data_IF_143441307746
#
_entry.id   IF_143441307746
#
_cell.length_a   1.000
_cell.length_b   1.000
_cell.length_c   1.000
_cell.angle_alpha   90.00
_cell.angle_beta   90.00
_cell.angle_gamma   90.00
#
_symmetry.space_group_name_H-M   'P 1'
#
loop_
_entity.id
_entity.type
_entity.pdbx_description
1 polymer ?
#
# COMPACT_ATOMS: atom_id res chain seq x y z
N UNK A 1 20.69 6.19 25.17
CA UNK A 1 21.16 4.77 24.33
C UNK A 1 19.73 3.95 23.75
N UNK A 2 19.94 3.87 22.65
CA UNK A 2 19.13 2.86 21.85
C UNK A 2 17.88 2.58 22.21
N UNK A 3 17.16 3.04 21.44
CA UNK A 3 15.89 2.55 21.85
C UNK A 3 15.00 1.93 20.27
N UNK A 4 15.35 0.36 19.86
CA UNK A 4 14.61 -0.09 19.17
C UNK A 4 13.82 -0.87 19.90
N UNK A 5 12.34 -0.75 19.31
CA UNK A 5 11.39 -1.02 20.29
C UNK A 5 10.46 -2.44 19.60
N UNK A 6 10.89 -3.10 18.43
CA UNK A 6 9.94 -4.22 17.59
C UNK A 6 10.91 -5.59 17.29
N UNK A 7 9.89 -6.26 17.59
CA UNK A 7 10.77 -7.76 16.71
C UNK A 7 9.86 -8.15 15.71
N UNK A 8 10.58 -8.53 14.23
CA UNK A 8 9.57 -9.35 13.43
C UNK A 8 9.75 -10.68 13.13
N UNK A 9 8.74 -11.76 14.06
CA UNK A 9 9.09 -12.94 13.89
C UNK A 9 8.81 -13.40 12.49
N UNK A 10 8.84 -13.52 11.46
CA UNK A 10 8.25 -13.55 9.97
C UNK A 10 8.68 -14.95 10.16
N UNK A 11 7.60 -15.79 9.51
CA UNK A 11 8.11 -17.27 8.93
C UNK A 11 8.09 -17.21 7.46
N UNK A 12 9.17 -17.34 6.64
CA UNK A 12 9.33 -17.44 4.95
C UNK A 12 10.45 -17.56 4.59
N UNK A 13 10.38 -19.04 3.63
CA UNK A 13 11.78 -19.30 2.71
C UNK A 13 12.69 -18.31 2.03
N UNK A 14 13.42 -18.66 1.09
CA UNK A 14 14.63 -18.66 1.69
C UNK A 14 15.32 -17.87 1.70
N UNK A 15 16.65 -17.49 2.50
CA UNK A 15 17.09 -16.00 3.13
C UNK A 15 17.09 -14.94 2.42
N UNK A 16 16.37 -14.20 3.22
CA UNK A 16 16.02 -12.92 2.27
C UNK A 16 18.12 -12.12 2.25
N UNK A 17 17.78 -11.06 0.89
CA UNK A 17 18.89 -10.97 0.78
C UNK A 17 18.96 -9.21 1.23
N UNK A 18 20.10 -8.76 0.60
CA UNK A 18 20.21 -7.52 1.15
C UNK A 18 19.52 -6.79 -0.41
N UNK A 19 18.93 -5.18 0.06
CA UNK A 19 17.86 -4.61 -1.03
C UNK A 19 18.84 -4.47 -2.45
N UNK A 20 18.53 -5.12 -3.72
CA UNK A 20 18.87 -5.26 -4.89
C UNK A 20 18.76 -3.82 -6.28
N UNK A 21 18.27 -3.04 -5.34
CA UNK A 21 18.51 -1.06 -5.73
C UNK A 21 18.74 -0.55 -4.74
N UNK A 22 18.65 0.87 -5.29
CA UNK A 22 19.03 1.52 -4.13
C UNK A 22 17.50 2.49 -3.02
N UNK A 23 17.91 2.28 -1.97
CA UNK A 23 16.62 2.59 -0.81
C UNK A 23 17.27 3.87 -0.30
N UNK A 24 16.41 4.85 -0.45
CA UNK A 24 16.61 5.61 0.85
C UNK A 24 15.39 5.69 2.01
N UNK A 25 16.55 5.30 3.28
CA UNK A 25 16.34 5.06 4.60
C UNK A 25 15.34 5.59 5.39
N UNK A 26 14.55 5.45 6.68
CA UNK A 26 14.12 6.69 7.44
C UNK A 26 15.32 8.24 8.10
N UNK A 27 16.78 7.02 7.90
CA UNK A 27 17.24 8.58 8.25
C UNK A 27 18.04 9.17 7.88
N UNK A 28 17.68 9.44 6.13
CA UNK A 28 17.83 9.90 4.98
C UNK A 28 16.66 10.69 4.57
N UNK A 29 15.46 10.27 5.09
CA UNK A 29 14.16 11.19 5.17
C UNK A 29 13.52 11.54 6.12
N UNK A 30 13.50 11.44 7.30
CA UNK A 30 13.01 11.95 8.08
C UNK A 30 13.12 13.39 8.15
N UNK A 31 14.00 14.05 7.40
CA UNK A 31 14.02 15.49 7.25
C UNK A 31 13.17 16.63 5.69
N UNK A 32 12.95 15.36 4.91
CA UNK A 32 12.33 15.42 4.21
C UNK A 32 10.70 15.28 4.08
N UNK A 33 10.44 13.96 5.38
CA UNK A 33 8.89 13.78 5.16
C UNK A 33 8.15 14.83 6.46
N UNK A 34 9.18 15.50 7.62
CA UNK A 34 8.69 16.47 8.26
C UNK A 34 9.55 17.83 8.08
N UNK A 35 9.05 18.90 7.33
CA UNK A 35 9.07 19.94 7.40
C UNK A 35 8.85 20.92 8.14
N UNK A 36 8.17 21.02 9.20
CA UNK A 36 7.84 22.07 10.29
C UNK A 36 8.47 21.92 11.69
N UNK A 37 8.45 22.87 12.31
CA UNK A 37 8.65 22.15 13.77
C UNK A 37 7.59 21.77 14.84
N UNK A 38 6.29 21.82 13.95
CA UNK A 38 5.17 21.01 14.68
C UNK A 38 5.10 19.57 14.21
N UNK A 39 5.99 19.62 13.32
CA UNK A 39 6.25 17.68 13.03
C UNK A 39 6.66 16.87 14.11
N UNK A 40 7.34 17.86 14.84
CA UNK A 40 8.59 16.90 15.77
C UNK A 40 7.77 15.87 16.72
N UNK A 41 6.54 15.85 16.93
CA UNK A 41 5.58 14.79 17.96
C UNK A 41 5.49 13.87 16.50
N UNK A 42 5.25 13.89 15.69
CA UNK A 42 4.87 13.14 14.50
C UNK A 42 6.34 12.50 13.95
N UNK A 43 7.28 12.96 14.08
CA UNK A 43 8.50 12.31 14.03
C UNK A 43 9.11 11.03 15.22
N UNK A 44 8.38 11.54 16.44
CA UNK A 44 8.48 10.25 17.19
C UNK A 44 7.62 8.52 16.74
N UNK A 45 6.66 9.37 15.79
CA UNK A 45 5.20 8.39 15.82
C UNK A 45 6.17 7.27 14.39
N UNK A 46 6.77 7.79 13.59
CA UNK A 46 7.17 7.08 12.33
C UNK A 46 8.28 5.98 13.36
N UNK A 47 7.82 4.85 12.42
CA UNK A 47 8.74 3.52 13.10
C UNK A 47 9.92 3.53 12.16
N UNK A 48 9.29 3.58 10.57
CA UNK A 48 10.99 3.28 9.68
C UNK A 48 10.13 4.05 8.32
N UNK A 49 10.82 4.52 7.21
CA UNK A 49 10.42 4.87 6.15
C UNK A 49 11.52 4.36 5.27
N UNK A 50 11.28 4.03 3.74
CA UNK A 50 11.58 3.88 2.41
C UNK A 50 11.38 4.05 1.49
N UNK A 51 12.15 4.63 0.42
CA UNK A 51 12.11 5.45 -0.54
C UNK A 51 12.60 4.82 -1.74
N UNK A 52 12.48 4.34 -2.48
CA UNK A 52 12.55 3.33 -3.41
C UNK A 52 12.43 4.07 -4.78
N UNK A 53 12.87 3.94 -5.88
CA UNK A 53 12.75 4.01 -7.57
C UNK A 53 12.16 3.19 -7.74
N UNK A 54 10.83 3.85 -8.28
CA UNK A 54 9.41 3.03 -8.99
C UNK A 54 9.69 1.74 -10.17
N UNK A 55 10.43 2.19 -11.14
CA UNK A 55 10.71 1.60 -12.22
C UNK A 55 11.74 0.45 -11.94
N UNK A 56 13.04 0.75 -10.72
CA UNK A 56 13.80 -0.39 -10.21
C UNK A 56 13.21 -1.49 -9.48
N UNK A 57 12.34 -0.57 -8.51
CA UNK A 57 11.37 -1.91 -7.80
C UNK A 57 10.44 -2.63 -8.76
N UNK A 58 9.94 -2.56 -10.01
CA UNK A 58 9.09 -3.31 -10.51
C UNK A 58 9.80 -3.75 -11.14
N UNK A 59 11.27 -3.59 -12.16
CA UNK A 59 12.29 -4.76 -12.62
C UNK A 59 12.67 -5.55 -11.63
N UNK A 60 13.60 -5.08 -10.41
CA UNK A 60 14.15 -6.06 -9.93
C UNK A 60 13.32 -7.10 -9.35
N UNK A 61 12.00 -6.83 -9.22
CA UNK A 61 11.46 -7.83 -8.10
C UNK A 61 9.87 -7.43 -8.81
N UNK A 62 9.81 -8.16 -10.14
CA UNK A 62 8.56 -7.83 -10.55
C UNK A 62 7.49 -8.78 -10.17
N UNK A 63 6.04 -8.53 -10.04
CA UNK A 63 4.86 -8.99 -10.08
C UNK A 63 4.71 -10.71 -10.20
N UNK A 64 4.53 -11.22 -9.07
CA UNK A 64 4.40 -12.74 -9.05
C UNK A 64 3.01 -13.29 -9.30
N UNK A 65 1.96 -13.12 -10.20
CA UNK A 65 0.69 -13.64 -10.44
C UNK A 65 0.79 -15.42 -10.13
N UNK A 66 -0.03 -15.90 -9.33
CA UNK A 66 -0.14 -16.87 -9.56
C UNK A 66 -1.18 -17.93 -10.11
N UNK A 67 -2.22 -17.12 -9.54
CA UNK A 67 -3.88 -17.54 -10.06
C UNK A 67 -4.03 -17.15 -11.67
N UNK A 68 -4.56 -17.66 -11.95
CA UNK A 68 -4.78 -17.87 -14.05
C UNK A 68 -5.34 -16.68 -14.07
N UNK A 69 -6.18 -16.09 -13.60
CA UNK A 69 -7.38 -14.90 -13.61
C UNK A 69 -6.60 -13.63 -13.65
N UNK A 70 -5.76 -13.36 -12.57
CA UNK A 70 -4.66 -12.28 -12.17
C UNK A 70 -3.56 -11.93 -12.95
N UNK A 71 -2.93 -12.89 -13.48
CA UNK A 71 -2.04 -13.78 -14.61
C UNK A 71 -2.34 -13.22 -15.95
N UNK A 72 -3.28 -13.53 -16.33
CA UNK A 72 -4.37 -12.91 -17.30
C UNK A 72 -4.39 -11.46 -17.11
N UNK A 73 -5.11 -10.81 -16.50
CA UNK A 73 -5.17 -9.26 -16.25
C UNK A 73 -3.53 -9.03 -16.11
N UNK A 74 -2.74 -9.26 -15.72
CA UNK A 74 -1.55 -9.18 -15.73
C UNK A 74 -0.75 -9.19 -16.91
N UNK A 75 -0.89 -9.82 -17.80
CA UNK A 75 -0.21 -10.51 -19.43
C UNK A 75 -1.39 -9.38 -19.75
N UNK A 76 -2.35 -9.19 -19.62
CA UNK A 76 -2.88 -7.94 -20.44
C UNK A 76 -2.89 -6.45 -20.66
N UNK A 77 -2.42 -6.03 -19.02
CA UNK A 77 -1.86 -5.11 -18.54
C UNK A 77 -0.29 -4.94 -19.93
N UNK A 78 0.71 -5.85 -19.50
CA UNK A 78 2.00 -5.40 -19.91
C UNK A 78 1.87 -5.85 -21.63
N UNK A 79 1.19 -6.82 -22.58
CA UNK A 79 1.17 -7.31 -23.68
C UNK A 79 0.49 -5.87 -24.34
N UNK A 80 -0.51 -5.24 -23.92
CA UNK A 80 -1.80 -4.33 -24.54
C UNK A 80 -1.30 -3.17 -24.40
N UNK A 81 -0.46 -2.62 -23.67
CA UNK A 81 -0.26 -1.31 -23.09
C UNK A 81 1.68 -0.99 -22.71
N UNK A 82 2.50 -2.54 -22.75
CA UNK A 82 3.60 -2.28 -21.92
C UNK A 82 3.93 -1.19 -21.10
N UNK A 83 3.10 -1.57 -19.63
CA UNK A 83 2.92 -0.44 -19.16
C UNK A 83 4.81 -0.84 -17.95
N UNK A 84 5.15 0.27 -18.07
CA UNK A 84 6.27 0.46 -16.93
C UNK A 84 6.46 1.75 -16.34
N UNK A 85 6.47 1.42 -15.17
CA UNK A 85 6.79 2.69 -14.16
C UNK A 85 7.40 4.24 -14.66
N UNK A 86 7.78 5.40 -14.77
CA UNK A 86 8.47 6.33 -15.05
C UNK A 86 9.89 6.13 -13.59
N UNK A 87 11.00 6.26 -14.82
CA UNK A 87 12.06 6.06 -13.77
C UNK A 87 12.60 7.39 -13.18
N UNK A 88 11.42 8.12 -13.14
CA UNK A 88 11.66 9.50 -12.15
C UNK A 88 10.49 9.47 -11.00
N UNK A 89 9.75 8.34 -11.11
CA UNK A 89 8.87 8.35 -9.89
C UNK A 89 9.55 7.26 -9.07
N UNK A 90 9.30 7.98 -7.77
CA UNK A 90 9.79 7.07 -6.28
C UNK A 90 8.08 6.51 -5.75
N UNK A 91 7.98 5.77 -5.25
CA UNK A 91 7.39 4.83 -3.94
C UNK A 91 7.97 5.26 -2.79
N UNK A 92 7.09 5.73 -2.09
CA UNK A 92 7.51 6.05 -0.20
C UNK A 92 6.75 5.08 0.51
N UNK A 93 6.94 4.71 1.04
CA UNK A 93 6.78 3.31 1.97
C UNK A 93 6.83 3.81 3.80
N UNK A 94 5.76 4.35 4.78
CA UNK A 94 5.82 4.89 5.96
C UNK A 94 5.82 3.93 7.05
N UNK A 95 5.92 3.28 8.12
CA UNK A 95 5.47 2.45 9.18
C UNK A 95 5.38 3.72 10.35
N UNK A 96 4.24 3.71 10.62
CA UNK A 96 3.68 4.13 11.75
C UNK A 96 3.33 3.33 13.30
N UNK A 97 3.31 4.05 14.85
CA UNK A 97 2.91 4.02 16.15
C UNK A 97 1.37 4.49 15.33
N UNK A 98 0.77 4.16 16.32
CA UNK A 98 -0.86 4.47 16.44
C UNK A 98 -0.43 5.75 17.45
N UNK A 99 -0.61 6.85 17.75
CA UNK A 99 -0.75 7.81 17.84
C UNK A 99 -2.16 8.63 17.94
N UNK A 100 -2.30 9.74 19.38
CA UNK A 100 -3.56 10.60 19.05
C UNK A 100 -2.49 12.11 19.64
N UNK A 101 -2.75 12.62 18.84
CA UNK A 101 -1.77 13.98 19.27
C UNK A 101 -2.32 14.81 20.02
N UNK A 102 -1.66 14.94 21.67
CA UNK A 102 -2.01 15.62 22.65
C UNK A 102 -2.59 17.23 22.61
N UNK A 103 -2.27 18.13 21.56
CA UNK A 103 -2.60 19.18 21.94
C UNK A 103 -3.06 19.10 20.08
N UNK A 104 -4.22 19.31 20.02
CA UNK A 104 -4.41 20.26 18.55
C UNK A 104 -3.96 22.12 19.06
N UNK A 105 -3.21 22.16 18.41
CA UNK A 105 -2.37 23.57 17.89
C UNK A 105 -3.75 24.74 18.45
N UNK A 106 -4.33 26.16 19.21
CA UNK A 106 -4.94 26.73 20.14
C UNK A 106 -4.69 27.49 18.68
N UNK A 107 -3.80 27.44 17.55
CA UNK A 107 -4.25 28.22 16.55
C UNK A 107 -4.71 27.94 15.05
N UNK A 108 -5.21 26.73 15.24
CA UNK A 108 -5.94 25.99 14.71
C UNK A 108 -7.58 26.52 15.16
N UNK A 109 -7.39 28.21 13.99
CA UNK A 109 -9.14 28.35 13.68
C UNK A 109 -9.91 26.92 13.20
N UNK A 110 -10.50 27.14 14.32
CA UNK A 110 -11.92 25.22 14.04
C UNK A 110 -12.17 25.64 13.01
N UNK A 111 -11.28 25.28 11.52
CA UNK A 111 -11.80 24.71 10.29
C UNK A 111 -12.04 23.28 10.74
N UNK A 112 -13.52 22.88 11.59
CA UNK A 112 -13.78 21.49 11.38
C UNK A 112 -13.62 20.38 10.58
N UNK A 113 -12.90 19.31 10.88
CA UNK A 113 -12.57 18.57 10.07
C UNK A 113 -14.20 18.31 9.16
N UNK A 114 -14.43 18.28 7.82
CA UNK A 114 -15.61 17.88 7.31
C UNK A 114 -15.69 16.45 7.01
N UNK A 115 -16.50 16.40 7.53
CA UNK A 115 -16.83 14.76 7.58
C UNK A 115 -17.95 14.77 6.38
N UNK A 116 -17.77 13.51 5.58
CA UNK A 116 -19.14 13.88 4.80
C UNK A 116 -19.50 11.87 4.30
N UNK A 117 -20.73 11.50 4.78
CA UNK A 117 -21.02 10.03 5.32
C UNK A 117 -21.63 9.56 2.84
N UNK A 118 -21.21 8.51 2.65
CA UNK A 118 -22.07 8.64 0.80
C UNK A 118 -22.02 7.22 1.67
N UNK A 119 -23.36 6.62 1.33
CA UNK A 119 -23.85 5.04 1.64
C UNK A 119 -23.74 4.44 0.16
N UNK A 120 -22.29 3.80 -0.18
CA UNK A 120 -21.79 3.41 -1.59
C UNK A 120 -20.31 3.04 -1.09
N UNK A 121 -20.02 1.72 -2.18
CA UNK A 121 -18.75 0.92 -1.85
C UNK A 121 -17.77 2.33 -1.96
N UNK A 122 -16.55 1.90 -1.32
CA UNK A 122 -15.43 3.34 -1.45
C UNK A 122 -14.90 2.96 -2.72
N UNK A 123 -14.78 4.36 -3.57
CA UNK A 123 -14.23 5.13 -4.75
C UNK A 123 -12.93 5.68 -5.26
N UNK A 124 -12.55 5.68 -6.15
CA UNK A 124 -11.22 6.35 -6.55
C UNK A 124 -12.11 7.72 -6.92
N UNK A 125 -11.48 8.58 -6.08
CA UNK A 125 -11.90 10.18 -6.37
C UNK A 125 -11.44 10.60 -7.34
N UNK A 126 -11.59 11.62 -7.88
CA UNK A 126 -10.77 12.72 -8.00
C UNK A 126 -10.92 14.01 -7.77
N UNK A 127 -10.03 14.69 -6.69
CA UNK A 127 -10.03 15.94 -6.68
C UNK A 127 -9.59 16.76 -7.22
N UNK A 128 -10.06 17.38 -8.47
CA UNK A 128 -9.51 18.59 -9.17
C UNK A 128 -8.68 19.50 -9.07
N UNK A 129 -8.23 19.51 -7.57
CA UNK A 129 -7.19 20.72 -7.14
C UNK A 129 -6.29 20.26 -6.96
N UNK A 130 -5.20 21.07 -7.14
CA UNK A 130 -3.55 20.62 -7.01
C UNK A 130 -3.41 20.92 -5.12
N UNK A 131 -4.03 21.14 -4.47
CA UNK A 131 -3.81 21.55 -3.27
C UNK A 131 -4.38 20.33 -2.31
N UNK A 132 -4.90 19.09 -2.71
CA UNK A 132 -6.08 17.85 -1.97
C UNK A 132 -4.75 16.82 -2.31
N UNK A 133 -4.43 15.98 -1.23
CA UNK A 133 -3.75 14.77 -1.52
C UNK A 133 -4.76 13.86 -0.83
N UNK A 134 -5.18 13.14 -1.83
CA UNK A 134 -6.32 11.61 -1.31
C UNK A 134 -5.65 10.69 -1.27
N UNK A 135 -6.34 9.90 0.12
CA UNK A 135 -5.59 8.61 0.83
C UNK A 135 -6.65 8.04 0.79
N UNK A 136 -6.65 6.83 0.02
CA UNK A 136 -7.36 6.08 -0.30
C UNK A 136 -6.99 4.48 1.00
N UNK A 137 -8.36 3.94 1.76
CA UNK A 137 -8.06 2.68 2.65
C UNK A 137 -7.49 1.72 2.30
N UNK A 138 -6.85 0.69 2.54
CA UNK A 138 -6.89 -0.16 2.13
C UNK A 138 -7.36 -1.41 3.12
N UNK A 139 -8.35 -2.11 3.37
CA UNK A 139 -8.18 -3.39 4.63
C UNK A 139 -7.63 -4.40 4.36
N UNK A 140 -6.35 -4.23 4.99
CA UNK A 140 -4.97 -5.16 4.91
C UNK A 140 -5.32 -6.15 5.28
N UNK A 141 -4.34 -7.20 5.10
CA UNK A 141 -3.63 -8.17 6.09
C UNK A 141 -2.88 -7.71 7.31
N UNK A 142 -2.71 -8.22 8.06
CA UNK A 142 -1.63 -8.35 9.52
C UNK A 142 -0.31 -8.57 8.63
N UNK A 143 -0.73 -8.97 7.16
CA UNK A 143 0.72 -9.50 6.53
C UNK A 143 0.34 -9.04 5.34
N UNK A 144 1.06 -7.21 4.60
CA UNK A 144 0.58 -6.05 3.56
C UNK A 144 0.47 -7.21 2.35
N UNK A 145 -0.30 -7.04 1.60
CA UNK A 145 -0.83 -8.11 0.27
C UNK A 145 -0.26 -9.37 0.47
N UNK A 146 -0.09 -10.07 1.36
CA UNK A 146 0.08 -11.42 1.34
C UNK A 146 -0.97 -12.70 0.43
N UNK A 147 -2.03 -12.13 0.18
CA UNK A 147 -2.80 -12.66 -0.88
C UNK A 147 -2.83 -12.21 -1.84
N UNK A 148 -2.32 -11.46 -2.25
CA UNK A 148 -2.72 -10.53 -3.76
C UNK A 148 -2.71 -11.63 -5.15
N UNK A 149 -1.94 -12.88 -5.04
CA UNK A 149 -1.59 -13.46 -5.52
C UNK A 149 -2.52 -15.00 -5.80
N UNK A 150 -3.57 -14.78 -4.63
CA UNK A 150 -4.43 -16.12 -4.71
C UNK A 150 -5.84 -15.69 -5.81
N UNK A 151 -6.54 -16.96 -5.75
CA UNK A 151 -7.57 -16.53 -7.01
C UNK A 151 -8.69 -15.87 -6.65
N UNK A 152 -8.93 -15.26 -5.26
CA UNK A 152 -9.99 -14.26 -4.65
C UNK A 152 -9.50 -12.98 -5.01
N UNK A 153 -10.73 -11.67 -5.34
CA UNK A 153 -10.36 -10.64 -5.85
C UNK A 153 -11.23 -9.62 -4.33
N UNK A 154 -10.13 -10.36 -3.11
CA UNK A 154 -11.20 -8.91 -2.20
C UNK A 154 -10.70 -7.67 -2.81
N UNK A 155 -10.81 -6.69 -1.29
CA UNK A 155 -10.86 -5.13 -1.99
C UNK A 155 -9.10 -4.70 -1.96
N UNK A 156 -8.14 -5.82 -0.72
CA UNK A 156 -6.66 -5.09 -0.90
C UNK A 156 -6.41 -5.98 -1.81
N UNK A 157 -6.72 -7.02 -2.43
CA UNK A 157 -6.41 -7.52 -3.80
C UNK A 157 -6.65 -6.92 -5.22
N UNK A 158 -8.30 -6.10 -5.21
CA UNK A 158 -8.13 -5.47 -6.39
C UNK A 158 -7.30 -4.45 -6.25
N UNK A 159 -7.05 -3.93 -5.11
CA UNK A 159 -5.85 -2.28 -5.25
C UNK A 159 -4.91 -2.23 -6.17
N UNK A 160 -4.24 -4.09 -5.32
CA UNK A 160 -2.89 -4.93 -5.81
C UNK A 160 -2.86 -4.62 -7.52
N UNK A 161 -4.06 -5.71 -8.06
CA UNK A 161 -4.46 -5.80 -9.63
C UNK A 161 -4.40 -4.15 -10.33
N UNK A 162 -4.91 -3.31 -9.47
CA UNK A 162 -5.31 -2.12 -10.37
C UNK A 162 -3.87 -1.19 -10.46
N UNK A 163 -3.04 -1.09 -9.13
CA UNK A 163 -1.83 -0.82 -9.23
C UNK A 163 -0.87 -2.11 -9.08
N UNK A 164 -0.41 -2.43 -10.14
CA UNK A 164 -0.04 -3.37 -10.12
C UNK A 164 1.34 -3.41 -9.46
N UNK A 165 2.36 -2.25 -9.16
CA UNK A 165 3.70 -1.84 -8.74
C UNK A 165 3.64 -2.11 -6.80
N UNK A 166 2.24 -2.59 -6.90
CA UNK A 166 2.10 -3.27 -5.16
C UNK A 166 2.34 -4.37 -4.59
N UNK A 167 2.47 -5.37 -6.02
CA UNK A 167 2.68 -6.72 -6.10
C UNK A 167 4.33 -6.53 -6.53
N UNK A 168 5.16 -5.93 -6.71
CA UNK A 168 6.50 -5.54 -6.74
C UNK A 168 6.77 -5.16 -5.46
N UNK A 169 6.32 -4.33 -4.75
CA UNK A 169 6.22 -4.27 -3.26
C UNK A 169 6.13 -4.86 -2.15
N UNK A 170 5.30 -6.26 -2.60
CA UNK A 170 5.31 -7.34 -2.10
C UNK A 170 6.97 -7.96 -2.18
N UNK A 171 6.91 -8.36 -3.29
CA UNK A 171 7.90 -9.09 -3.94
C UNK A 171 9.29 -8.66 -3.61
N UNK A 172 9.51 -7.36 -3.21
CA UNK A 172 10.32 -6.51 -1.97
C UNK A 172 10.31 -7.11 -0.66
N UNK A 173 9.37 -7.02 -0.28
CA UNK A 173 9.68 -7.14 1.22
C UNK A 173 9.62 -8.71 1.33
N UNK A 174 9.27 -9.70 0.62
CA UNK A 174 9.51 -11.10 0.61
C UNK A 174 10.91 -11.43 0.74
N UNK A 175 11.60 -10.57 -0.48
CA UNK A 175 13.04 -10.89 -0.63
C UNK A 175 14.38 -10.45 -0.06
N UNK A 176 13.80 -9.00 0.56
CA UNK A 176 14.80 -8.31 1.42
C UNK A 176 14.76 -8.02 2.74
N UNK A 177 15.57 -8.45 3.14
CA UNK A 177 15.86 -7.85 5.03
C UNK A 177 16.10 -6.08 5.25
N UNK A 178 15.48 -6.08 6.22
CA UNK A 178 15.94 -4.74 7.19
C UNK A 178 14.97 -3.73 6.55
N UNK A 179 13.95 -4.18 5.52
CA UNK A 179 12.59 -3.19 4.98
C UNK A 179 12.15 -2.52 5.76
N UNK A 180 10.61 -1.85 5.60
CA UNK A 180 10.00 -1.35 6.35
C UNK A 180 8.89 -2.34 7.25
N UNK A 181 9.10 -3.55 6.23
CA UNK A 181 8.18 -4.79 6.37
C UNK A 181 7.18 -4.57 5.86
N UNK A 182 6.24 -5.94 5.85
CA UNK A 182 5.48 -5.86 5.46
C UNK A 182 3.81 -6.16 6.54
N UNK A 183 3.93 -5.75 8.01
CA UNK A 183 3.90 -6.02 9.04
C UNK A 183 2.73 -4.74 9.18
N UNK A 184 1.75 -4.91 9.35
CA UNK A 184 0.61 -3.85 9.81
C UNK A 184 0.06 -3.88 11.11
N UNK A 185 0.71 -4.98 11.93
CA UNK A 185 0.45 -5.36 13.23
C UNK A 185 2.20 -4.90 13.68
N UNK A 186 2.06 -4.27 15.07
CA UNK A 186 3.51 -5.18 16.28
C UNK A 186 2.91 -5.34 17.30
N UNK A 187 4.30 -5.66 18.26
CA UNK A 187 3.71 -5.66 19.43
C UNK A 187 4.11 -5.16 20.44
N UNK A 188 3.53 -4.53 21.34
CA UNK A 188 3.61 -3.93 22.44
C UNK A 188 5.03 -4.69 23.32
N UNK A 189 5.84 -4.04 24.02
CA UNK A 189 6.84 -4.77 24.49
C UNK A 189 6.85 -5.16 26.14
N UNK A 190 5.45 -4.67 26.79
CA UNK A 190 5.29 -4.41 27.82
C UNK A 190 4.03 -5.82 28.27
N UNK A 191 2.99 -5.53 27.74
CA UNK A 191 1.89 -6.58 27.41
C UNK A 191 1.75 -8.07 26.95
N UNK A 192 2.93 -7.43 26.00
CA UNK A 192 3.25 -8.76 24.44
C UNK A 192 1.73 -8.55 23.64
N UNK A 193 0.44 -7.24 23.50
CA UNK A 193 -0.28 -7.51 23.08
C UNK A 193 -0.36 -7.09 21.46
N UNK A 194 -1.14 -7.18 20.64
CA UNK A 194 -1.17 -6.70 18.74
C UNK A 194 -1.55 -5.73 19.19
N UNK A 195 -0.65 -4.27 18.89
CA UNK A 195 -0.78 -2.79 18.42
C UNK A 195 -0.82 -2.60 16.68
N UNK A 196 -1.62 -1.89 16.47
CA UNK A 196 -1.99 -1.49 14.81
C UNK A 196 -0.32 -0.48 14.60
N UNK A 197 -0.10 -1.00 13.40
CA UNK A 197 1.29 -0.07 13.27
C UNK A 197 0.78 0.00 11.57
N UNK A 198 0.26 0.98 11.28
CA UNK A 198 -0.29 1.44 9.50
C UNK A 198 0.55 1.70 8.97
N UNK A 199 0.41 1.15 7.35
CA UNK A 199 1.08 1.57 6.64
C UNK A 199 0.96 2.51 5.72
N UNK A 200 1.52 3.43 5.25
CA UNK A 200 1.24 4.46 4.34
C UNK A 200 1.83 3.87 3.27
N UNK A 201 1.70 4.54 1.91
CA UNK A 201 2.29 4.06 0.49
C UNK A 201 2.01 5.04 -0.45
N UNK A 202 3.04 6.13 -0.39
CA UNK A 202 2.50 7.49 -1.59
C UNK A 202 3.25 7.12 -2.39
N UNK A 203 2.49 7.52 -3.82
CA UNK A 203 2.97 8.02 -5.13
C UNK A 203 2.95 6.34 -5.79
N UNK A 204 1.71 5.46 -5.79
CA UNK A 204 1.84 4.50 -6.44
C UNK A 204 0.91 4.54 -7.94
N UNK A 205 0.69 4.06 -8.95
CA UNK A 205 0.11 4.06 -10.04
C UNK A 205 -1.10 3.16 -10.23
N UNK A 206 -2.76 3.58 -10.39
CA UNK A 206 -3.66 2.84 -10.23
C UNK A 206 -3.41 3.06 -12.36
N UNK A 207 -3.42 1.69 -13.07
CA UNK A 207 -3.58 1.70 -14.51
C UNK A 207 -4.46 1.33 -14.82
N UNK A 208 -5.13 0.27 -14.89
CA UNK A 208 -6.73 -0.15 -15.04
C UNK A 208 -7.66 0.10 -13.80
N UNK A 209 -8.97 -0.18 -14.57
CA UNK A 209 -10.31 -0.34 -13.63
C UNK A 209 -11.03 -1.73 -13.97
N UNK A 210 -11.51 -2.11 -12.24
CA UNK A 210 -12.31 -3.57 -12.49
C UNK A 210 -13.19 -3.44 -12.40
N UNK A 211 -14.60 -3.10 -13.48
CA UNK A 211 -16.10 -3.45 -12.61
C UNK A 211 -15.69 -5.10 -11.92
N UNK A 212 -16.53 -4.46 -10.53
CA UNK A 212 -16.23 -5.80 -9.39
C UNK A 212 -17.62 -5.98 -9.83
N UNK A 213 -18.59 -5.64 -10.65
CA UNK A 213 -19.91 -6.45 -10.36
C UNK A 213 -20.37 -7.32 -10.58
N UNK A 214 -19.48 -7.85 -11.24
CA UNK A 214 -19.73 -9.62 -11.75
C UNK A 214 -18.42 -10.03 -11.71
N UNK A 215 -17.68 -9.42 -11.28
CA UNK A 215 -15.99 -10.31 -11.07
C UNK A 215 -15.62 -9.99 -9.84
N UNK A 216 -16.37 -9.85 -8.73
CA UNK A 216 -15.95 -9.27 -6.81
C UNK A 216 -15.04 -10.90 -6.25
N UNK A 217 -14.46 -10.76 -5.17
CA UNK A 217 -14.52 -12.20 -4.51
C UNK A 217 -14.26 -13.31 -5.26
N UNK A 218 -15.23 -14.11 -5.18
CA UNK A 218 -15.15 -15.76 -5.39
C UNK A 218 -15.76 -15.81 -6.91
N UNK A 219 -16.49 -14.27 -7.64
CA UNK A 219 -16.96 -14.58 -8.87
C UNK A 219 -15.57 -14.37 -9.83
N UNK A 220 -14.70 -13.66 -9.45
CA UNK A 220 -13.18 -13.42 -10.08
C UNK A 220 -12.70 -14.87 -10.46
N UNK A 221 -12.44 -15.64 -9.60
CA UNK A 221 -12.43 -17.34 -9.68
C UNK A 221 -12.64 -17.73 -10.63
N UNK A 222 -13.81 -17.74 -10.73
CA UNK A 222 -14.45 -18.35 -12.09
C UNK A 222 -15.24 -17.55 -12.80
N UNK A 223 -14.60 -16.51 -13.06
CA UNK A 223 -14.56 -14.95 -14.46
C UNK A 223 -13.79 -16.36 -15.89
N UNK A 224 -14.55 -16.19 -16.81
CA UNK A 224 -13.94 -16.47 -18.15
C UNK A 224 -12.87 -15.41 -18.59
N UNK A 225 -11.88 -15.44 -19.42
CA UNK A 225 -11.31 -14.56 -20.10
C UNK A 225 -12.19 -13.63 -20.50
N UNK A 226 -12.97 -13.70 -21.08
CA UNK A 226 -13.74 -12.91 -21.71
C UNK A 226 -14.22 -11.90 -21.08
N UNK A 227 -15.05 -12.72 -19.21
CA UNK A 227 -15.62 -11.55 -18.71
C UNK A 227 -14.62 -10.80 -18.19
N UNK A 228 -13.49 -11.50 -17.92
CA UNK A 228 -11.99 -10.51 -17.64
C UNK A 228 -11.14 -9.27 -18.58
N UNK A 229 -11.60 -9.85 -19.35
CA UNK A 229 -11.73 -8.43 -20.31
C UNK A 229 -12.54 -7.50 -20.50
N UNK A 230 -14.02 -7.88 -20.26
CA UNK A 230 -14.80 -7.10 -20.08
C UNK A 230 -14.92 -5.92 -19.14
N UNK A 231 -14.59 -6.65 -17.94
CA UNK A 231 -14.88 -6.14 -16.92
C UNK A 231 -13.29 -4.78 -16.69
N UNK A 232 -12.22 -5.83 -17.21
CA UNK A 232 -10.89 -4.50 -17.60
C UNK A 232 -10.85 -3.61 -17.69
N UNK A 233 -10.77 -2.27 -17.38
CA UNK A 233 -10.91 -0.91 -18.30
C UNK A 233 -9.39 -0.36 -17.80
N UNK A 234 -8.33 -0.05 -19.13
CA UNK A 234 -7.12 0.87 -18.67
C UNK A 234 -7.65 2.20 -18.98
N UNK A 235 -7.33 3.28 -17.89
CA UNK A 235 -7.22 4.21 -17.62
C UNK A 235 -6.73 5.06 -18.97
N UNK A 236 -7.01 6.20 -19.04
CA UNK A 236 -6.37 6.90 -20.49
C UNK A 236 -5.03 7.28 -20.08
N UNK A 237 -4.90 7.41 -18.74
CA UNK A 237 -3.48 8.06 -18.24
C UNK A 237 -3.19 7.05 -16.78
N UNK A 238 -2.39 6.67 -16.66
CA UNK A 238 -1.56 5.90 -14.47
C UNK A 238 -2.45 7.26 -13.55
N UNK A 239 -3.22 7.02 -12.94
CA UNK A 239 -3.76 7.80 -11.86
C UNK A 239 -2.46 7.43 -10.92
N UNK A 240 -1.89 8.77 -9.87
CA UNK A 240 -1.38 8.54 -9.02
C UNK A 240 -2.77 8.30 -7.78
N UNK A 241 -2.12 7.20 -6.66
CA UNK A 241 -2.82 6.78 -5.21
C UNK A 241 -1.92 6.90 -5.12
N UNK A 242 -2.33 6.93 -3.31
CA UNK A 242 -1.70 7.06 -1.78
C UNK A 242 -2.88 6.15 -1.54
N UNK A 243 -1.83 5.29 -0.49
CA UNK A 243 -2.86 4.04 0.41
C UNK A 243 -2.61 4.23 1.69
N UNK A 244 -3.36 4.53 2.25
CA UNK A 244 -3.13 3.94 4.20
C UNK A 244 -3.94 2.08 4.61
N UNK A 245 -2.53 1.35 4.26
CA UNK A 245 -2.64 -0.08 5.11
C UNK A 245 -3.53 -0.34 6.36
N UNK A 246 -4.68 -0.47 6.85
CA UNK A 246 -4.16 -1.03 8.34
C UNK A 246 -4.92 -2.41 8.21
N UNK A 247 -4.40 -3.33 9.29
CA UNK A 247 -5.23 -4.39 9.43
C UNK A 247 -6.85 -4.80 9.48
N UNK A 248 -7.45 -4.93 8.71
CA UNK A 248 -9.00 -5.16 8.76
C UNK A 248 -9.69 -5.81 10.06
N UNK A 249 -10.77 -5.54 11.01
CA UNK A 249 -11.08 -5.98 12.33
C UNK A 249 -11.19 -7.81 11.58
N UNK A 250 -10.59 -8.44 12.74
CA UNK A 250 -11.19 -9.96 12.28
C UNK A 250 -12.67 -9.84 12.31
N UNK A 251 -13.25 -10.70 11.73
CA UNK A 251 -14.86 -11.23 11.98
C UNK A 251 -15.69 -9.93 11.37
N UNK A 252 -15.30 -8.74 10.93
CA UNK A 252 -16.13 -8.45 10.07
C UNK A 252 -17.42 -8.53 9.28
N UNK A 253 -18.22 -8.28 9.70
CA UNK A 253 -19.23 -8.12 8.19
C UNK A 253 -18.83 -6.47 7.25
N UNK A 254 -18.37 -6.60 6.38
CA UNK A 254 -18.62 -5.42 5.48
C UNK A 254 -19.73 -5.24 4.81
#
# INVERSE_FOLDING_TARGET
MAHSRFTDDIWCTPAPGASKIPVRTVDELRDHIFVSSQDNEFKQCLLTAEEMNSKELYEKYPPNFRDKNKQFIFKYINEQRRYSPSSDRSILVTRWRPFIPEVLPDNITTTSTKITFTPDVFQYGTCGDDRTVEWYLNFANHDLFAYYSGPLLAQDELQVLECVELAALREYFVQTINTVGSSTVGSDKTTHKTVPTPILISNTERVIEIDTKKVYGNAFAKASERQLVQACHYLDKPQKVNLIAIEAPSSGQG
#
